data_IF_545365674963
#
_entry.id   IF_545365674963
#
_cell.length_a   1.000
_cell.length_b   1.000
_cell.length_c   1.000
_cell.angle_alpha   90.00
_cell.angle_beta   90.00
_cell.angle_gamma   90.00
#
_symmetry.space_group_name_H-M   'P 1'
#
loop_
_entity.id
_entity.type
_entity.pdbx_description
1 polymer ?
#
# COMPACT_ATOMS: atom_id res chain seq x y z
N UNK A 1 -1.67 -10.99 0.75
CA UNK A 1 -2.96 -10.77 0.88
C UNK A 1 -3.74 -10.32 -0.16
N UNK A 2 -5.39 -10.90 -0.63
CA UNK A 2 -5.66 -10.35 -1.64
C UNK A 2 -5.82 -8.70 -1.91
N UNK A 3 -6.31 -7.76 -3.13
CA UNK A 3 -6.16 -6.45 -3.10
C UNK A 3 -7.73 -6.16 -2.27
N UNK A 4 -8.72 -6.80 -2.19
CA UNK A 4 -9.75 -6.65 -1.53
C UNK A 4 -10.18 -6.42 -0.21
N UNK A 5 -9.34 -7.16 0.19
CA UNK A 5 -9.08 -7.57 1.93
C UNK A 5 -8.04 -6.33 2.36
N UNK A 6 -7.19 -5.98 1.14
CA UNK A 6 -6.25 -4.69 1.23
C UNK A 6 -6.90 -3.60 1.39
N UNK A 7 -7.93 -3.28 1.27
CA UNK A 7 -8.78 -2.43 0.95
C UNK A 7 -9.77 -1.99 2.05
N UNK A 8 -10.21 -2.94 2.26
CA UNK A 8 -10.89 -2.89 3.82
C UNK A 8 -10.24 -2.71 4.70
N UNK A 9 -8.32 -3.35 4.74
CA UNK A 9 -7.79 -3.11 6.50
C UNK A 9 -7.32 -1.35 5.69
N UNK A 10 -7.09 -0.90 4.93
CA UNK A 10 -6.31 0.02 4.51
C UNK A 10 -6.99 1.82 4.22
N UNK A 11 -8.66 1.58 4.02
CA UNK A 11 -9.48 2.10 2.87
C UNK A 11 -8.61 2.89 2.13
N UNK A 12 -7.37 2.32 1.02
CA UNK A 12 -6.92 2.62 0.03
C UNK A 12 -7.96 1.82 -0.69
N UNK A 13 -8.51 3.11 -2.02
CA UNK A 13 -9.18 2.14 -3.16
C UNK A 13 -7.96 0.81 -4.16
N UNK A 14 -9.02 0.14 -4.77
CA UNK A 14 -8.25 -0.83 -5.17
C UNK A 14 -7.28 -0.09 -6.46
N UNK A 15 -8.34 0.49 -6.72
CA UNK A 15 -7.41 1.02 -8.26
C UNK A 15 -5.59 1.57 -7.81
N UNK A 16 -5.86 2.43 -6.51
CA UNK A 16 -4.55 3.16 -5.93
C UNK A 16 -3.94 1.77 -5.59
N UNK A 17 -4.27 1.00 -5.05
CA UNK A 17 -3.29 0.00 -4.51
C UNK A 17 -2.18 -0.81 -5.99
N UNK A 18 -3.50 -0.99 -7.11
CA UNK A 18 -2.84 -1.44 -8.41
C UNK A 18 -2.04 -0.09 -9.09
N UNK A 19 -2.40 0.67 -8.86
CA UNK A 19 -1.54 2.35 -8.80
C UNK A 19 0.30 1.84 -8.05
N UNK A 20 -0.19 1.77 -6.85
CA UNK A 20 1.37 1.89 -6.04
C UNK A 20 1.89 1.03 -6.53
N UNK A 21 1.51 -0.22 -6.73
CA UNK A 21 2.08 -1.71 -7.03
C UNK A 21 2.67 -1.41 -8.22
N UNK A 22 1.77 -0.81 -9.12
CA UNK A 22 2.45 -0.36 -10.38
C UNK A 22 3.68 0.02 -10.63
N UNK A 23 3.89 1.68 -9.88
CA UNK A 23 4.58 2.58 -9.23
C UNK A 23 5.57 2.21 -8.60
N UNK A 24 5.96 0.61 -8.31
CA UNK A 24 6.98 -0.04 -7.50
C UNK A 24 7.01 0.17 -5.87
N UNK A 25 6.10 1.53 -5.65
CA UNK A 25 5.50 2.15 -4.12
C UNK A 25 5.31 0.86 -3.55
N UNK A 26 4.78 -0.51 -3.92
CA UNK A 26 4.23 -1.69 -3.23
C UNK A 26 4.40 -2.73 -3.42
N UNK A 27 4.52 -3.96 -3.00
CA UNK A 27 5.16 -5.14 -3.50
C UNK A 27 3.74 -5.95 -3.57
N UNK A 28 3.78 -6.30 -5.01
CA UNK A 28 2.71 -6.69 -5.21
C UNK A 28 3.13 -8.29 -5.85
N UNK A 29 2.37 -9.75 -5.47
CA UNK A 29 3.07 -10.89 -5.51
C UNK A 29 1.41 -11.73 -6.46
N UNK A 30 1.77 -12.52 -7.59
CA UNK A 30 0.79 -12.78 -8.13
C UNK A 30 1.50 -14.50 -8.68
N UNK A 31 1.21 -14.91 -7.14
CA UNK A 31 1.60 -16.46 -7.39
C UNK A 31 0.71 -17.34 -8.62
N UNK A 32 -0.49 -17.02 -9.07
CA UNK A 32 -1.29 -17.70 -10.15
C UNK A 32 -2.05 -16.44 -11.11
N UNK A 33 -3.45 -16.41 -11.18
CA UNK A 33 -3.85 -15.20 -11.61
C UNK A 33 -4.16 -14.45 -11.03
N UNK A 34 -4.24 -14.42 -9.59
CA UNK A 34 -5.22 -13.22 -8.81
C UNK A 34 -3.70 -12.35 -7.74
N UNK A 35 -3.89 -11.24 -7.95
CA UNK A 35 -2.68 -10.18 -7.71
C UNK A 35 -2.97 -10.33 -5.87
N UNK A 36 -2.20 -10.25 -5.26
CA UNK A 36 -1.84 -9.93 -3.51
C UNK A 36 -0.95 -9.08 -3.57
N UNK A 37 -1.05 -8.51 -2.28
CA UNK A 37 -0.25 -7.31 -1.49
C UNK A 37 0.64 -7.98 -0.80
N UNK A 38 1.70 -7.60 -0.29
CA UNK A 38 2.56 -8.23 0.95
C UNK A 38 1.60 -7.54 2.11
N UNK A 39 1.42 -7.70 2.66
CA UNK A 39 0.55 -7.55 4.22
C UNK A 39 1.42 -6.64 5.33
N UNK A 40 2.91 -7.15 5.50
CA UNK A 40 3.76 -6.03 6.09
C UNK A 40 4.11 -5.03 5.80
N UNK A 41 4.40 -4.79 4.68
CA UNK A 41 4.74 -3.67 3.88
C UNK A 41 3.68 -2.68 3.65
N UNK A 42 2.40 -3.39 3.67
CA UNK A 42 0.94 -2.56 3.52
C UNK A 42 1.13 -1.81 4.74
N UNK A 43 0.91 -2.85 5.92
CA UNK A 43 1.07 -2.44 7.22
C UNK A 43 2.15 -0.46 7.25
N UNK A 44 3.48 -1.53 7.02
CA UNK A 44 4.59 -0.14 7.03
C UNK A 44 4.16 0.91 6.42
N UNK A 45 3.54 0.65 4.87
CA UNK A 45 2.98 1.99 4.30
C UNK A 45 1.95 2.68 5.26
N UNK A 46 1.06 2.18 5.61
CA UNK A 46 -0.37 3.00 6.60
C UNK A 46 0.45 3.71 7.22
N UNK A 47 1.32 2.78 8.17
CA UNK A 47 2.13 3.51 9.53
C UNK A 47 2.72 4.77 9.27
N UNK A 48 3.67 4.09 8.15
CA UNK A 48 4.29 4.90 7.25
C UNK A 48 4.01 6.55 7.04
N UNK A 49 3.19 6.35 5.75
CA UNK A 49 2.34 7.31 5.87
C UNK A 49 1.56 8.48 6.51
N UNK A 50 1.00 7.55 8.17
CA UNK A 50 1.01 7.89 9.31
C UNK A 50 1.94 8.72 10.29
N UNK A 51 3.42 8.49 9.79
CA UNK A 51 4.45 8.72 10.22
C UNK A 51 5.36 9.14 9.21
N UNK A 52 4.87 10.55 8.06
CA UNK A 52 4.88 11.41 7.49
C UNK A 52 5.47 12.35 8.51
N UNK A 53 6.68 12.81 9.58
CA UNK A 53 6.61 14.22 10.22
C UNK A 53 6.13 15.12 9.73
N UNK A 54 5.03 15.80 10.21
CA UNK A 54 4.49 17.16 9.87
C UNK A 54 5.68 18.52 9.77
N UNK A 55 7.13 18.22 8.97
CA UNK A 55 8.38 18.77 9.26
C UNK A 55 9.14 18.63 7.96
N UNK A 56 8.85 19.21 7.49
CA UNK A 56 9.83 20.15 6.03
C UNK A 56 9.04 21.64 5.60
N UNK A 57 8.56 21.70 6.64
CA UNK A 57 8.90 23.62 6.78
C UNK A 57 9.80 23.92 7.85
N UNK A 58 10.18 24.44 7.48
CA UNK A 58 11.20 25.63 8.36
C UNK A 58 12.64 25.65 8.01
N UNK A 59 13.47 26.76 7.95
CA UNK A 59 13.27 28.39 7.38
C UNK A 59 14.38 28.08 6.18
#
# INVERSE_FOLDING_TARGET
MPLATARRRSGISVKSLRRLIADGKLRGYRPTWKLLIDVEELDAFIRGAATLPANEEAP
#
